data_IF_136155452028
#
_entry.id   IF_136155452028
#
_cell.length_a   1.000
_cell.length_b   1.000
_cell.length_c   1.000
_cell.angle_alpha   90.00
_cell.angle_beta   90.00
_cell.angle_gamma   90.00
#
_symmetry.space_group_name_H-M   'P 1'
#
loop_
_entity.id
_entity.type
_entity.pdbx_description
1 polymer ?
#
# COMPACT_ATOMS: atom_id res chain seq x y z
N UNK A 1 -48.88 -45.88 13.48
CA UNK A 1 -48.53 -44.13 14.14
C UNK A 1 -46.92 -44.27 14.13
N UNK A 2 -46.80 -44.39 12.68
CA UNK A 2 -44.51 -44.36 13.20
C UNK A 2 -44.30 -42.66 13.11
N UNK A 3 -43.60 -42.25 13.74
CA UNK A 3 -43.38 -40.80 13.77
C UNK A 3 -41.61 -40.84 13.27
N UNK A 4 -41.86 -39.94 12.02
CA UNK A 4 -40.31 -40.14 11.19
C UNK A 4 -39.59 -38.61 11.77
N UNK A 5 -38.47 -39.37 12.55
CA UNK A 5 -37.82 -37.80 13.23
C UNK A 5 -36.81 -37.16 12.12
N UNK A 6 -36.88 -36.13 10.96
CA UNK A 6 -35.98 -35.47 10.36
C UNK A 6 -34.94 -35.05 11.31
N UNK A 7 -33.87 -35.55 10.59
CA UNK A 7 -32.68 -34.91 11.17
C UNK A 7 -32.29 -33.90 10.49
N UNK A 8 -32.16 -32.64 11.41
CA UNK A 8 -31.62 -31.44 10.90
C UNK A 8 -30.12 -31.49 10.17
N UNK A 9 -30.26 -30.98 8.83
CA UNK A 9 -28.73 -30.61 8.57
C UNK A 9 -27.98 -29.49 9.29
N UNK A 10 -27.41 -29.62 10.22
CA UNK A 10 -26.38 -28.37 10.64
C UNK A 10 -25.42 -28.25 9.61
N UNK A 11 -25.87 -26.47 8.77
CA UNK A 11 -24.78 -25.94 8.07
C UNK A 11 -24.03 -25.24 9.00
N UNK A 12 -22.76 -25.24 8.20
CA UNK A 12 -21.37 -24.75 9.68
C UNK A 12 -21.51 -23.63 9.91
N UNK A 13 -21.43 -23.34 11.04
CA UNK A 13 -20.89 -21.98 11.17
C UNK A 13 -20.49 -20.62 10.79
N UNK A 14 -20.85 -19.82 9.58
CA UNK A 14 -19.82 -19.11 9.00
C UNK A 14 -19.03 -17.95 9.72
N UNK A 15 -19.13 -18.00 11.21
CA UNK A 15 -18.20 -17.04 11.39
C UNK A 15 -16.73 -17.65 11.89
N UNK A 16 -17.08 -19.18 12.59
CA UNK A 16 -16.03 -20.08 12.74
C UNK A 16 -15.05 -20.15 11.00
N UNK A 17 -15.67 -20.09 9.93
CA UNK A 17 -14.78 -20.03 8.98
C UNK A 17 -13.99 -19.32 8.42
N UNK A 18 -14.45 -17.94 8.83
CA UNK A 18 -13.87 -16.86 8.69
C UNK A 18 -12.80 -16.28 9.82
N UNK A 19 -12.89 -17.07 11.06
CA UNK A 19 -11.81 -16.94 11.42
C UNK A 19 -10.68 -17.69 10.96
N UNK A 20 -11.06 -19.26 11.12
CA UNK A 20 -10.54 -20.02 10.33
C UNK A 20 -9.17 -19.51 9.33
N UNK A 21 -10.04 -18.72 8.38
CA UNK A 21 -9.23 -18.23 7.03
C UNK A 21 -8.31 -17.07 7.53
N UNK A 22 -8.65 -16.12 8.45
CA UNK A 22 -7.92 -15.39 8.91
C UNK A 22 -6.92 -15.86 9.86
N UNK A 23 -6.73 -16.67 10.90
CA UNK A 23 -5.20 -17.64 11.22
C UNK A 23 -4.55 -18.00 10.29
N UNK A 24 -5.21 -18.51 9.25
CA UNK A 24 -4.35 -19.36 7.82
C UNK A 24 -4.19 -18.45 6.97
N UNK A 25 -4.35 -17.12 6.59
CA UNK A 25 -3.79 -16.03 6.30
C UNK A 25 -2.76 -15.49 6.99
N UNK A 26 -2.89 -15.14 7.87
CA UNK A 26 -2.12 -14.95 9.25
C UNK A 26 -0.57 -15.90 9.15
N UNK A 27 -0.82 -17.18 8.62
CA UNK A 27 0.18 -17.88 8.99
C UNK A 27 0.93 -18.51 7.64
N UNK A 28 -0.08 -17.81 6.31
CA UNK A 28 0.40 -17.56 5.20
C UNK A 28 1.44 -16.19 5.09
N UNK A 29 1.37 -15.04 5.86
CA UNK A 29 1.88 -14.02 5.90
C UNK A 29 3.46 -13.84 6.73
N UNK A 30 3.53 -14.80 7.85
CA UNK A 30 4.53 -15.07 8.18
C UNK A 30 5.68 -16.11 7.37
N UNK A 31 5.56 -16.78 6.39
CA UNK A 31 6.45 -17.44 5.48
C UNK A 31 7.18 -16.62 4.63
N UNK A 32 7.13 -15.47 4.66
CA UNK A 32 7.63 -14.64 3.64
C UNK A 32 9.06 -13.88 4.39
N UNK A 33 9.11 -14.06 5.15
CA UNK A 33 11.02 -13.73 5.82
C UNK A 33 11.43 -14.86 5.62
N UNK A 34 12.98 -15.26 4.75
CA UNK A 34 13.88 -16.25 5.01
C UNK A 34 14.08 -16.17 6.34
N UNK A 35 13.84 -18.02 6.57
CA UNK A 35 14.25 -18.44 7.78
C UNK A 35 15.61 -17.65 8.55
N UNK A 36 15.99 -16.92 9.63
CA UNK A 36 17.36 -16.42 10.01
C UNK A 36 18.38 -16.76 10.03
N UNK A 37 18.06 -18.32 9.86
CA UNK A 37 19.00 -19.50 9.70
C UNK A 37 19.23 -19.48 8.34
N UNK A 38 18.32 -19.59 7.47
CA UNK A 38 18.47 -20.00 5.86
C UNK A 38 19.46 -18.67 5.50
N UNK A 39 19.08 -17.57 6.00
CA UNK A 39 19.98 -16.10 5.23
C UNK A 39 21.26 -16.10 5.99
N UNK A 40 21.72 -16.63 6.73
CA UNK A 40 22.53 -16.43 7.99
C UNK A 40 23.78 -17.64 6.65
N UNK A 41 22.92 -18.46 6.58
CA UNK A 41 23.74 -20.17 5.80
C UNK A 41 23.90 -19.37 4.52
N UNK A 42 23.37 -18.63 3.55
CA UNK A 42 23.43 -17.93 2.52
C UNK A 42 24.48 -17.25 2.55
N UNK A 43 23.96 -16.28 3.55
CA UNK A 43 25.52 -14.91 3.59
C UNK A 43 26.74 -15.57 3.80
N UNK A 44 27.04 -16.68 4.54
CA UNK A 44 28.45 -17.53 4.98
C UNK A 44 28.28 -17.69 3.12
N UNK A 45 27.87 -18.33 2.79
CA UNK A 45 28.19 -19.14 1.18
C UNK A 45 28.78 -18.21 0.14
N UNK A 46 28.56 -16.91 0.65
CA UNK A 46 28.82 -15.80 -0.08
C UNK A 46 30.16 -15.15 -0.08
N UNK A 47 30.69 -15.84 0.93
CA UNK A 47 32.01 -15.04 1.59
C UNK A 47 32.84 -16.01 0.91
N UNK A 48 32.54 -17.06 1.05
CA UNK A 48 33.37 -18.20 0.31
C UNK A 48 33.64 -18.32 -1.22
N UNK A 49 32.12 -17.60 -1.95
CA UNK A 49 32.30 -17.15 -3.17
C UNK A 49 33.33 -16.06 -3.57
N UNK A 50 33.15 -14.74 -3.02
CA UNK A 50 34.31 -14.13 -3.20
C UNK A 50 35.24 -14.44 -3.35
N UNK A 51 35.69 -15.26 -2.39
CA UNK A 51 37.40 -15.91 -2.21
C UNK A 51 37.92 -17.28 -2.87
N UNK A 52 36.92 -17.22 -3.38
CA UNK A 52 37.19 -18.98 -4.23
C UNK A 52 36.85 -19.03 -5.70
N UNK A 53 35.51 -18.49 -5.98
CA UNK A 53 35.23 -18.34 -7.53
C UNK A 53 35.40 -17.18 -8.16
N UNK A 54 35.61 -16.00 -7.45
CA UNK A 54 35.87 -14.84 -8.33
C UNK A 54 37.53 -14.88 -9.19
N UNK A 55 38.23 -15.38 -8.60
CA UNK A 55 39.15 -16.01 -9.41
C UNK A 55 39.33 -16.49 -10.55
N UNK A 56 38.28 -17.60 -10.44
CA UNK A 56 38.08 -19.04 -11.81
C UNK A 56 37.01 -18.00 -12.80
N UNK A 57 36.64 -16.57 -12.59
CA UNK A 57 36.02 -15.85 -13.66
C UNK A 57 37.16 -14.53 -13.80
N UNK A 58 38.25 -14.98 -13.21
CA UNK A 58 39.32 -13.93 -13.82
C UNK A 58 39.68 -12.49 -13.62
N UNK A 59 38.52 -12.20 -11.79
CA UNK A 59 38.58 -11.28 -10.97
C UNK A 59 39.65 -11.28 -9.93
N UNK A 60 40.67 -10.97 -10.04
CA UNK A 60 42.07 -11.53 -9.80
C UNK A 60 42.69 -10.46 -8.43
N UNK A 61 41.72 -9.78 -8.12
CA UNK A 61 41.72 -8.69 -6.89
C UNK A 61 41.26 -9.48 -5.68
N UNK A 62 41.85 -9.24 -4.36
CA UNK A 62 41.36 -10.42 -3.15
C UNK A 62 40.64 -9.38 -2.74
N UNK A 63 39.23 -10.09 -2.51
CA UNK A 63 38.48 -9.44 -1.68
C UNK A 63 39.03 -9.67 -0.08
N UNK A 64 38.68 -8.35 0.62
CA UNK A 64 38.56 -8.18 2.15
C UNK A 64 37.95 -7.57 2.51
N UNK A 65 36.51 -7.59 2.02
CA UNK A 65 35.54 -7.76 2.71
C UNK A 65 33.94 -7.64 2.03
N UNK A 66 32.85 -8.72 2.83
CA UNK A 66 31.77 -8.12 2.14
C UNK A 66 30.74 -7.17 2.45
N UNK A 67 30.21 -5.84 1.82
CA UNK A 67 29.89 -5.11 1.99
C UNK A 67 28.51 -5.46 2.22
N UNK A 68 27.63 -4.70 3.25
CA UNK A 68 26.13 -4.99 3.94
C UNK A 68 25.29 -5.15 2.06
N UNK A 69 24.30 -5.98 2.22
CA UNK A 69 23.39 -6.20 1.01
C UNK A 69 22.53 -5.35 1.06
N UNK A 70 22.41 -4.56 1.94
CA UNK A 70 21.19 -3.63 1.91
C UNK A 70 22.34 -2.11 2.52
N UNK A 71 21.78 -1.07 1.35
CA UNK A 71 22.09 0.26 1.54
C UNK A 71 21.09 1.13 1.53
N UNK A 72 20.81 1.57 2.91
CA UNK A 72 20.00 2.70 3.46
C UNK A 72 19.56 4.12 3.60
N UNK A 73 18.77 4.06 1.93
CA UNK A 73 18.73 5.67 1.63
C UNK A 73 16.99 6.22 2.37
N UNK A 74 17.24 7.22 3.30
CA UNK A 74 16.29 7.60 3.66
C UNK A 74 16.26 9.31 3.21
N UNK A 75 15.03 9.56 2.24
CA UNK A 75 14.58 10.54 1.29
C UNK A 75 12.98 11.07 2.73
N UNK A 76 13.24 12.39 3.05
CA UNK A 76 12.38 12.56 3.68
C UNK A 76 11.39 13.85 2.90
N UNK A 77 10.26 13.69 2.25
CA UNK A 77 9.32 14.68 1.90
C UNK A 77 8.20 14.25 2.79
N UNK A 78 7.94 15.76 2.95
CA UNK A 78 7.00 16.58 3.58
C UNK A 78 5.94 16.17 2.67
N UNK A 79 4.32 15.90 2.68
CA UNK A 79 3.10 15.44 2.47
C UNK A 79 2.31 16.55 2.84
N UNK A 80 2.41 17.88 2.13
CA UNK A 80 1.73 18.84 2.40
C UNK A 80 -0.04 18.78 2.05
N UNK A 81 -1.05 17.75 2.97
CA UNK A 81 -2.70 17.69 2.71
C UNK A 81 -2.83 19.27 3.65
N UNK A 82 -3.62 19.72 2.58
CA UNK A 82 -4.83 20.97 3.33
C UNK A 82 -5.38 20.27 4.82
N UNK A 83 -6.44 19.56 4.87
CA UNK A 83 -6.47 19.07 5.76
C UNK A 83 -7.59 17.61 5.76
N UNK A 84 -7.60 16.75 6.67
CA UNK A 84 -8.20 15.50 6.95
C UNK A 84 -9.07 15.63 7.90
N UNK A 85 -9.92 14.78 7.84
CA UNK A 85 -11.36 14.43 8.49
C UNK A 85 -11.38 13.21 8.85
N UNK A 86 -11.74 12.34 10.03
CA UNK A 86 -12.26 11.28 10.58
C UNK A 86 -13.93 11.00 10.90
N UNK A 87 -14.29 10.72 10.14
CA UNK A 87 -15.64 10.27 9.95
C UNK A 87 -16.25 9.51 11.05
N UNK A 88 -17.77 9.74 11.88
CA UNK A 88 -17.48 8.37 12.49
C UNK A 88 -17.93 6.65 11.91
N UNK A 89 -18.11 6.85 10.97
CA UNK A 89 -17.36 5.17 10.63
C UNK A 89 -16.46 4.96 9.95
N UNK A 90 -15.49 5.90 10.93
CA UNK A 90 -13.76 5.25 10.54
C UNK A 90 -12.96 5.69 9.11
N UNK A 91 -13.56 6.33 8.93
CA UNK A 91 -13.45 7.05 7.07
C UNK A 91 -12.75 8.33 7.13
N UNK A 92 -11.24 8.40 6.56
CA UNK A 92 -10.63 9.82 6.15
C UNK A 92 -11.38 10.22 5.00
N UNK A 93 -11.64 11.48 5.38
CA UNK A 93 -12.02 12.87 4.47
C UNK A 93 -10.95 13.63 4.27
N UNK A 94 -10.02 13.07 3.01
CA UNK A 94 -8.81 14.07 2.68
C UNK A 94 -8.88 14.70 1.19
N UNK A 95 -8.63 16.74 1.98
CA UNK A 95 -8.97 17.34 0.99
C UNK A 95 -7.62 18.19 0.46
N UNK A 96 -7.92 18.72 -0.51
CA UNK A 96 -7.43 19.49 -1.19
C UNK A 96 -7.71 20.50 -2.12
N UNK A 97 -7.03 22.22 -1.99
CA UNK A 97 -7.71 23.26 -3.04
C UNK A 97 -7.29 23.05 -3.70
N UNK A 98 -7.87 23.53 -5.12
CA UNK A 98 -7.10 23.70 -6.40
C UNK A 98 -7.60 25.15 -7.20
N UNK A 99 -6.62 26.29 -7.18
CA UNK A 99 -6.59 27.10 -7.88
C UNK A 99 -6.40 27.29 -9.36
N UNK A 100 -5.73 26.17 -9.85
CA UNK A 100 -5.21 25.86 -10.81
C UNK A 100 -5.57 24.50 -11.41
N UNK A 101 -5.81 24.80 -12.59
CA UNK A 101 -5.82 22.88 -13.28
C UNK A 101 -4.46 21.86 -13.29
N UNK A 102 -4.03 21.28 -12.48
CA UNK A 102 -2.69 20.35 -12.32
C UNK A 102 -2.99 19.15 -13.05
N UNK A 103 -3.85 19.00 -13.72
CA UNK A 103 -4.53 17.49 -14.37
C UNK A 103 -3.61 16.59 -13.68
N UNK A 104 -3.19 15.38 -14.35
CA UNK A 104 -2.87 14.04 -14.03
C UNK A 104 -1.31 14.41 -12.77
N UNK A 105 -0.64 15.46 -12.99
CA UNK A 105 0.00 15.70 -12.08
C UNK A 105 -0.39 16.40 -10.46
N UNK A 106 -1.59 16.74 -10.44
CA UNK A 106 -2.13 16.76 -9.02
C UNK A 106 -2.65 15.71 -8.78
N UNK A 107 -3.21 15.17 -9.50
CA UNK A 107 -4.16 12.98 -9.28
C UNK A 107 -2.77 12.42 -8.54
N UNK A 108 -1.96 13.07 -9.47
CA UNK A 108 -0.75 11.51 -8.79
C UNK A 108 -0.39 11.90 -7.51
N UNK A 109 -0.12 13.38 -7.15
CA UNK A 109 0.07 13.76 -5.65
C UNK A 109 -0.42 13.69 -4.88
N UNK A 110 -1.90 13.34 -4.85
CA UNK A 110 -3.24 13.25 -4.36
C UNK A 110 -3.36 11.85 -3.89
N UNK A 111 -2.94 10.56 -4.74
CA UNK A 111 -2.94 9.61 -4.98
C UNK A 111 -1.54 8.99 -3.85
N UNK A 112 -0.52 9.86 -3.82
CA UNK A 112 -0.06 9.10 -2.71
C UNK A 112 0.03 10.13 -1.47
N UNK A 113 -0.37 11.35 -1.16
CA UNK A 113 -1.09 11.29 0.17
C UNK A 113 -1.91 10.55 0.63
N UNK A 114 -3.15 9.77 -0.26
CA UNK A 114 -4.41 9.01 0.39
C UNK A 114 -3.71 7.61 0.74
N UNK A 115 -2.60 7.36 -0.07
CA UNK A 115 -2.08 6.09 0.37
C UNK A 115 -1.29 6.38 1.13
N UNK A 116 -0.23 7.25 1.74
CA UNK A 116 0.61 7.06 2.61
C UNK A 116 -0.33 7.36 4.08
N UNK A 117 -1.63 8.16 3.99
CA UNK A 117 -2.82 8.70 4.86
C UNK A 117 -3.46 7.38 5.10
N UNK A 118 -3.97 6.85 4.56
CA UNK A 118 -4.48 5.30 4.44
C UNK A 118 -3.54 4.19 5.32
N UNK A 119 -2.09 4.23 4.75
CA UNK A 119 -1.47 3.59 5.74
C UNK A 119 -1.19 3.73 6.80
N UNK A 120 -0.77 4.69 6.93
CA UNK A 120 -0.22 5.06 8.48
C UNK A 120 -1.41 5.09 9.60
N UNK A 121 -2.73 5.59 8.84
CA UNK A 121 -3.82 5.19 10.44
C UNK A 121 -4.80 4.32 9.81
N UNK A 122 -4.28 2.88 9.17
CA UNK A 122 -5.43 2.20 8.63
C UNK A 122 -6.58 2.18 8.60
N UNK A 123 -6.78 3.20 7.74
CA UNK A 123 -8.32 3.85 7.31
C UNK A 123 -8.24 4.01 5.79
N UNK A 124 -9.97 3.45 5.41
CA UNK A 124 -9.87 4.42 3.99
C UNK A 124 -9.99 5.45 4.07
N UNK A 125 -9.49 5.82 2.78
CA UNK A 125 -9.55 7.53 2.86
C UNK A 125 -10.30 7.40 1.63
N UNK A 126 -10.87 9.00 1.51
CA UNK A 126 -11.91 8.89 -0.08
C UNK A 126 -11.43 10.92 0.30
N UNK A 127 -10.45 11.14 -1.05
CA UNK A 127 -10.25 12.26 -1.67
C UNK A 127 -11.05 13.23 -2.14
N UNK A 128 -11.52 14.25 -2.16
CA UNK A 128 -12.40 15.55 -2.23
C UNK A 128 -11.20 16.47 -2.84
N UNK A 129 -11.68 17.07 -4.18
CA UNK A 129 -10.96 18.36 -4.60
C UNK A 129 -11.64 19.20 -4.75
N UNK A 130 -10.99 20.55 -4.16
CA UNK A 130 -11.85 21.84 -4.02
C UNK A 130 -11.69 22.71 -5.26
N UNK A 131 -11.95 22.56 -6.47
CA UNK A 131 -11.91 23.40 -7.31
C UNK A 131 -12.53 24.77 -7.22
N UNK A 132 -11.20 25.87 -7.59
CA UNK A 132 -12.09 26.79 -7.22
C UNK A 132 -12.83 27.42 -8.83
N UNK A 133 -14.11 28.31 -8.92
CA UNK A 133 -14.94 28.28 -9.56
C UNK A 133 -14.92 28.46 -10.77
N UNK A 134 -13.28 29.28 -11.43
CA UNK A 134 -12.93 29.55 -12.57
C UNK A 134 -12.10 28.25 -13.28
N UNK A 135 -12.09 26.68 -12.86
CA UNK A 135 -11.91 25.58 -13.43
C UNK A 135 -12.71 24.79 -13.62
N UNK A 136 -13.00 25.05 -15.01
CA UNK A 136 -14.25 24.01 -15.45
C UNK A 136 -13.97 22.83 -16.29
N UNK A 137 -14.39 21.51 -15.60
CA UNK A 137 -14.19 20.31 -16.06
C UNK A 137 -13.08 20.00 -15.39
N UNK A 138 -12.19 20.06 -14.37
CA UNK A 138 -11.42 19.52 -13.96
C UNK A 138 -11.09 17.86 -14.39
N UNK A 139 -9.81 17.70 -14.63
CA UNK A 139 -9.65 15.90 -14.74
C UNK A 139 -9.93 15.16 -13.12
N UNK A 140 -10.62 14.48 -13.11
CA UNK A 140 -10.92 13.96 -12.02
C UNK A 140 -10.04 12.20 -11.68
N UNK A 141 -9.83 11.50 -12.95
CA UNK A 141 -9.83 10.19 -12.78
C UNK A 141 -7.96 10.22 -13.54
N UNK A 142 -7.37 9.58 -13.13
CA UNK A 142 -6.24 8.76 -14.12
C UNK A 142 -6.01 7.41 -14.16
N UNK A 143 -5.76 6.73 -15.33
CA UNK A 143 -5.18 5.91 -15.01
C UNK A 143 -3.85 5.24 -15.29
N UNK A 144 -2.74 4.43 -14.88
CA UNK A 144 -1.74 3.87 -14.78
C UNK A 144 -1.25 2.59 -14.15
N UNK A 145 -0.79 2.07 -15.65
CA UNK A 145 -1.28 0.16 -15.92
C UNK A 145 -2.32 -0.36 -15.74
N UNK A 146 -2.97 -1.29 -14.87
CA UNK A 146 -4.27 -1.97 -14.73
C UNK A 146 -4.90 -0.63 -13.29
N UNK A 147 -4.10 0.22 -13.06
CA UNK A 147 -4.89 1.24 -11.83
C UNK A 147 -5.62 1.90 -12.39
N UNK A 148 -6.42 2.43 -11.49
CA UNK A 148 -7.65 3.60 -11.60
C UNK A 148 -7.51 4.20 -10.38
N UNK A 149 -6.82 5.33 -10.45
CA UNK A 149 -7.15 6.53 -9.43
C UNK A 149 -8.34 7.59 -9.41
N UNK A 150 -8.88 7.51 -8.39
CA UNK A 150 -10.19 8.73 -8.73
C UNK A 150 -10.40 9.56 -7.42
N UNK A 151 -10.81 10.79 -7.97
CA UNK A 151 -11.07 11.93 -6.93
C UNK A 151 -12.57 12.05 -6.74
N UNK A 152 -13.26 12.81 -5.73
CA UNK A 152 -14.69 13.60 -6.23
C UNK A 152 -14.15 14.67 -6.27
N UNK A 153 -14.43 15.69 -7.16
CA UNK A 153 -14.50 17.11 -7.48
C UNK A 153 -15.54 17.95 -6.69
N UNK A 154 -15.41 19.09 -6.45
CA UNK A 154 -16.50 20.75 -5.39
C UNK A 154 -15.93 21.02 -6.32
N UNK A 155 -16.85 21.54 -7.29
CA UNK A 155 -16.71 23.13 -7.45
C UNK A 155 -17.37 23.89 -7.43
N UNK A 156 -16.46 24.92 -6.76
CA UNK A 156 -17.14 25.98 -5.77
C UNK A 156 -17.52 27.38 -6.46
N UNK A 157 -18.75 27.00 -6.76
CA UNK A 157 -19.84 28.60 -7.23
C UNK A 157 -19.45 29.24 -7.17
N UNK A 158 -19.32 30.13 -7.96
CA UNK A 158 -19.16 31.64 -8.28
C UNK A 158 -20.56 32.48 -7.45
N UNK A 159 -20.44 32.42 -5.85
CA UNK A 159 -21.26 33.26 -4.85
C UNK A 159 -20.71 35.16 -4.70
N UNK A 160 -20.70 35.47 -5.73
CA UNK A 160 -20.62 36.92 -6.24
C UNK A 160 -19.81 37.31 -7.29
N UNK A 161 -19.62 37.14 -8.26
CA UNK A 161 -19.41 37.69 -9.34
C UNK A 161 -19.50 39.37 -9.13
#
# INVERSE_FOLDING_TARGET
MEHETQKKKRTPDPAGAKERNRVLEQKEQEKTVPDPLEDAALKDAMVYFGELLLPQFGIKEKVTAMLPTEEIILELQRLYEDFNYVTENETILHFEFQSTNEGVAGLKRFRVYEAATSRKHKKPVITYVLYSGKIKNPMTEFQEGVNTYRIIPIIMSNKNA
#
